data_IF_175845897140
#
_entry.id   IF_175845897140
#
_cell.length_a   1.000
_cell.length_b   1.000
_cell.length_c   1.000
_cell.angle_alpha   90.00
_cell.angle_beta   90.00
_cell.angle_gamma   90.00
#
_symmetry.space_group_name_H-M   'P 1'
#
loop_
_entity.id
_entity.type
_entity.pdbx_description
1 polymer ?
#
# COMPACT_ATOMS: atom_id res chain seq x y z
N UNK A 1 -21.81 16.61 8.30
CA UNK A 1 -20.71 16.38 6.80
C UNK A 1 -19.45 17.60 7.13
N UNK A 2 -18.59 17.11 7.22
CA UNK A 2 -16.89 17.50 7.05
C UNK A 2 -16.14 16.92 6.23
N UNK A 3 -15.93 18.06 5.34
CA UNK A 3 -15.06 17.24 4.23
C UNK A 3 -13.45 17.32 5.05
N UNK A 4 -13.00 16.37 5.13
CA UNK A 4 -11.67 15.28 5.85
C UNK A 4 -10.68 14.97 5.00
N UNK A 5 -10.40 15.98 4.50
CA UNK A 5 -8.51 15.44 4.07
C UNK A 5 -8.36 14.08 3.13
N UNK A 6 -8.92 14.41 1.90
CA UNK A 6 -7.99 13.13 0.96
C UNK A 6 -7.14 13.72 0.00
N UNK A 7 -6.12 14.12 0.69
CA UNK A 7 -4.82 14.58 0.05
C UNK A 7 -4.08 13.37 -0.84
N UNK A 8 -3.73 13.47 -1.96
CA UNK A 8 -3.33 12.43 -2.57
C UNK A 8 -1.82 12.08 -1.76
N UNK A 9 -1.03 12.25 -0.54
CA UNK A 9 -0.06 13.06 -0.15
C UNK A 9 -0.06 11.11 1.18
N UNK A 10 -1.28 11.19 1.59
CA UNK A 10 -1.51 10.33 2.51
C UNK A 10 -1.60 8.67 2.47
N UNK A 11 -1.15 8.21 1.16
CA UNK A 11 -0.75 6.71 0.74
C UNK A 11 0.68 6.76 0.40
N UNK A 12 1.32 7.61 1.06
CA UNK A 12 3.00 7.81 0.63
C UNK A 12 3.19 6.84 2.22
N UNK A 13 2.95 7.15 3.10
CA UNK A 13 3.39 6.85 4.61
C UNK A 13 2.25 5.62 4.22
N UNK A 14 2.56 4.34 4.28
CA UNK A 14 2.27 3.37 4.85
C UNK A 14 2.11 2.79 5.94
N UNK A 15 1.89 1.72 6.84
CA UNK A 15 2.78 1.00 8.12
C UNK A 15 3.80 0.90 7.70
N UNK A 16 5.02 0.66 8.66
CA UNK A 16 5.90 0.11 8.85
C UNK A 16 5.60 -1.23 9.74
N UNK A 17 6.36 -2.42 8.64
CA UNK A 17 6.80 -3.49 9.14
C UNK A 17 7.96 -4.45 8.86
N UNK A 18 8.96 -4.46 10.15
CA UNK A 18 10.18 -4.98 9.83
C UNK A 18 10.14 -6.32 9.27
N UNK A 19 11.03 -6.89 8.59
CA UNK A 19 11.25 -8.75 8.19
C UNK A 19 12.26 -8.74 7.27
N UNK A 20 13.61 -9.48 7.83
CA UNK A 20 14.52 -10.22 7.24
C UNK A 20 15.50 -9.05 6.91
N UNK A 21 15.43 -8.30 7.94
CA UNK A 21 16.59 -7.33 7.81
C UNK A 21 15.88 -5.86 6.62
N UNK A 22 15.08 -5.99 6.51
CA UNK A 22 14.23 -4.93 5.74
C UNK A 22 13.04 -4.32 6.34
N UNK A 23 13.10 -2.93 6.38
CA UNK A 23 11.73 -2.14 6.52
C UNK A 23 10.37 -2.43 5.87
N UNK A 24 9.83 -2.98 5.64
CA UNK A 24 8.58 -2.63 4.66
C UNK A 24 7.71 -1.56 4.92
N UNK A 25 7.12 -0.68 3.61
CA UNK A 25 6.18 0.30 3.37
C UNK A 25 4.97 -0.74 2.87
N UNK A 26 3.66 -1.01 3.71
CA UNK A 26 2.56 -1.35 3.39
C UNK A 26 1.66 -0.44 3.84
N UNK A 27 0.25 -0.83 3.04
CA UNK A 27 -1.09 -0.54 3.04
C UNK A 27 -1.55 -1.91 3.29
N UNK A 28 -2.60 -1.92 4.42
CA UNK A 28 -3.93 -2.72 4.81
C UNK A 28 -5.41 -1.62 4.91
N UNK A 29 -6.41 -2.44 3.62
CA UNK A 29 -7.56 -1.49 3.97
C UNK A 29 -8.86 -3.07 3.40
N UNK A 30 -9.68 -2.28 3.86
CA UNK A 30 -11.12 -3.36 3.05
C UNK A 30 -11.29 -4.49 4.41
N UNK A 31 -12.02 -5.40 3.69
CA UNK A 31 -12.23 -6.25 4.56
C UNK A 31 -12.92 -7.50 3.95
N UNK A 32 -12.46 -8.90 4.60
CA UNK A 32 -13.05 -10.25 3.47
C UNK A 32 -11.79 -11.01 3.12
N UNK A 33 -11.76 -11.43 2.19
CA UNK A 33 -10.56 -12.74 1.30
C UNK A 33 -9.54 -11.74 1.34
N UNK A 34 -8.32 -12.18 2.24
CA UNK A 34 -7.42 -11.71 1.93
C UNK A 34 -6.59 -11.65 0.45
N UNK A 35 -6.16 -10.34 0.03
CA UNK A 35 -5.65 -9.99 -1.88
C UNK A 35 -4.33 -9.22 -1.05
N UNK A 36 -2.95 -9.84 -1.92
CA UNK A 36 -1.91 -9.28 -1.70
C UNK A 36 -1.55 -8.63 -3.07
N UNK A 37 -1.26 -7.18 -2.74
CA UNK A 37 -0.70 -6.53 -4.72
C UNK A 37 0.93 -6.29 -4.63
N UNK A 38 0.96 -7.12 -5.93
CA UNK A 38 2.58 -6.59 -6.03
C UNK A 38 2.87 -6.20 -7.08
N UNK A 39 3.62 -5.21 -7.11
CA UNK A 39 3.89 -4.23 -7.72
C UNK A 39 4.60 -4.49 -9.00
N UNK A 40 4.81 -4.18 -10.46
CA UNK A 40 5.90 -4.59 -11.05
C UNK A 40 7.41 -3.77 -11.06
N UNK A 41 8.74 -3.87 -11.55
CA UNK A 41 9.66 -3.02 -11.84
C UNK A 41 9.71 -2.03 -11.73
N UNK A 42 9.87 -0.71 -11.50
CA UNK A 42 10.42 0.61 -11.10
C UNK A 42 8.90 1.46 -11.29
N UNK A 43 8.03 0.27 -10.56
CA UNK A 43 6.92 0.81 -9.00
C UNK A 43 6.80 0.87 -8.02
N UNK A 44 5.96 1.17 -7.38
CA UNK A 44 5.70 0.78 -5.86
C UNK A 44 4.08 1.11 -5.41
N UNK A 45 4.12 0.50 -4.51
CA UNK A 45 3.22 0.76 -3.88
C UNK A 45 1.85 1.92 -4.47
N UNK A 46 2.35 2.59 -4.13
CA UNK A 46 1.20 4.16 -4.82
C UNK A 46 0.80 4.02 -6.15
N UNK A 47 1.19 3.08 -7.08
CA UNK A 47 0.61 3.07 -8.36
C UNK A 47 -0.87 2.13 -8.18
N UNK A 48 -1.27 1.71 -7.18
CA UNK A 48 -2.85 1.22 -6.92
C UNK A 48 -3.54 2.07 -6.35
N UNK A 49 -3.20 3.06 -5.95
CA UNK A 49 -4.39 4.26 -5.27
C UNK A 49 -4.18 5.10 -6.37
N UNK A 50 -3.06 5.37 -7.00
CA UNK A 50 -3.14 6.47 -7.90
C UNK A 50 -3.95 6.16 -9.37
N UNK A 51 -3.98 5.02 -9.69
CA UNK A 51 -4.87 4.14 -10.95
C UNK A 51 -5.96 3.56 -9.80
N UNK A 52 -6.90 3.68 -8.65
CA UNK A 52 -7.74 3.77 -8.39
C UNK A 52 -7.96 1.83 -7.74
N UNK A 53 -7.34 1.58 -8.02
CA UNK A 53 -7.46 -0.49 -7.95
C UNK A 53 -7.38 -0.67 -6.26
N UNK A 54 -6.70 -0.38 -5.58
CA UNK A 54 -6.67 -0.43 -4.54
C UNK A 54 -7.99 -0.41 -3.84
N UNK A 55 -8.72 1.33 -4.16
CA UNK A 55 -9.81 1.52 -3.31
C UNK A 55 -11.13 0.34 -3.71
N UNK A 56 -11.33 0.31 -5.36
CA UNK A 56 -12.05 -0.44 -5.76
C UNK A 56 -11.79 -2.19 -5.27
N UNK A 57 -10.61 -2.69 -5.35
CA UNK A 57 -10.97 -4.05 -4.90
C UNK A 57 -10.70 -4.11 -2.97
N UNK A 58 -10.72 -3.07 -2.35
CA UNK A 58 -11.13 -2.88 -0.88
C UNK A 58 -12.55 -3.20 -0.44
N UNK A 59 -13.43 -2.97 -1.72
CA UNK A 59 -15.13 -3.16 -1.65
C UNK A 59 -15.44 -4.98 -1.08
N UNK A 60 -14.79 -5.34 -1.28
CA UNK A 60 -14.56 -7.38 -1.34
C UNK A 60 -13.51 -7.41 -0.53
N UNK A 61 -12.43 -7.26 -0.83
CA UNK A 61 -10.99 -7.90 -0.03
C UNK A 61 -10.60 -7.15 1.39
N UNK A 62 -9.98 -7.93 2.22
CA UNK A 62 -8.60 -7.31 2.75
C UNK A 62 -7.47 -7.17 1.91
N UNK A 63 -7.30 -6.06 0.99
CA UNK A 63 -6.39 -5.74 0.33
C UNK A 63 -4.93 -5.40 1.61
N UNK A 64 -3.90 -6.01 0.46
CA UNK A 64 -2.24 -5.50 1.56
C UNK A 64 -1.76 -5.28 0.30
N UNK A 65 -1.69 -3.96 0.03
CA UNK A 65 -0.66 -3.51 -0.88
C UNK A 65 1.36 -3.16 -0.22
N UNK A 66 2.13 -3.70 -0.52
CA UNK A 66 3.25 -3.40 0.03
C UNK A 66 4.86 -2.79 -1.11
N UNK A 67 5.79 -1.55 -0.46
CA UNK A 67 6.60 -1.87 -1.21
C UNK A 67 7.32 -2.90 -1.54
N UNK A 68 8.31 -3.22 -2.39
CA UNK A 68 8.73 -4.69 -2.23
C UNK A 68 10.11 -4.21 -1.78
N UNK A 69 11.27 -5.14 -1.36
CA UNK A 69 12.29 -4.76 -1.02
C UNK A 69 13.49 -3.72 -2.05
N UNK A 70 13.78 -2.81 -1.37
CA UNK A 70 14.75 -1.81 -2.61
C UNK A 70 13.73 -0.33 -3.38
N UNK A 71 12.18 -1.20 -2.90
CA UNK A 71 11.03 -0.02 -4.13
C UNK A 71 10.58 0.78 -2.66
N UNK A 72 10.00 2.32 -3.39
CA UNK A 72 9.17 3.07 -2.88
C UNK A 72 10.14 3.30 -1.13
N UNK A 73 9.43 3.02 -0.29
CA UNK A 73 9.84 3.50 1.27
C UNK A 73 10.35 2.32 1.92
N UNK A 74 10.74 0.78 1.31
CA UNK A 74 10.93 -0.13 1.25
C UNK A 74 12.67 -0.03 1.64
N UNK A 75 13.29 -0.36 2.77
CA UNK A 75 14.33 -0.09 2.71
C UNK A 75 15.21 -1.05 3.72
N UNK A 76 16.47 -1.56 3.39
CA UNK A 76 17.32 -2.41 4.23
C UNK A 76 17.32 -1.24 5.98
N UNK A 77 17.54 -2.45 6.64
CA UNK A 77 18.18 -1.80 7.96
C UNK A 77 19.32 -2.91 8.63
#
# INVERSE_FOLDING_TARGET
MRHERTGFSDFDMGEALTADGVRLNFLRCGAGAPLVLIHSVHANLRDWTTCALLPLLAQDHEVIAFDRPGAGLSVAI
#
